data_IF_014704949109
#
_entry.id   IF_014704949109
#
_cell.length_a   1.000
_cell.length_b   1.000
_cell.length_c   1.000
_cell.angle_alpha   90.00
_cell.angle_beta   90.00
_cell.angle_gamma   90.00
#
_symmetry.space_group_name_H-M   'P 1'
#
loop_
_entity.id
_entity.type
_entity.pdbx_description
1 polymer ?
#
# COMPACT_ATOMS: atom_id res chain seq x y z
N UNK A 1 -2.30 -33.85 14.24
CA UNK A 1 -3.24 -32.11 14.56
C UNK A 1 -2.24 -31.07 14.46
N UNK A 2 -1.17 -30.85 14.88
CA UNK A 2 -0.20 -29.90 14.64
C UNK A 2 0.38 -29.46 13.14
N UNK A 3 0.35 -30.30 12.28
CA UNK A 3 1.16 -30.67 11.30
C UNK A 3 0.47 -30.08 10.58
N UNK A 4 -1.08 -30.15 10.74
CA UNK A 4 -2.16 -29.50 9.68
C UNK A 4 -2.62 -27.88 10.14
N UNK A 5 -2.31 -27.33 11.22
CA UNK A 5 -2.34 -26.37 11.64
C UNK A 5 -1.08 -25.74 11.06
N UNK A 6 0.15 -26.29 11.28
CA UNK A 6 1.50 -25.32 10.88
C UNK A 6 1.45 -25.17 9.31
N UNK A 7 0.66 -26.15 8.34
CA UNK A 7 0.34 -26.01 7.09
C UNK A 7 -0.63 -24.97 6.56
N UNK A 8 -1.59 -24.89 7.38
CA UNK A 8 -2.45 -23.90 7.42
C UNK A 8 -1.72 -22.27 7.41
N UNK A 9 -1.12 -22.01 8.84
CA UNK A 9 -0.46 -20.85 8.94
C UNK A 9 0.51 -20.55 8.11
N UNK A 10 1.23 -21.13 7.43
CA UNK A 10 2.22 -20.82 6.10
C UNK A 10 1.70 -20.90 5.00
N UNK A 11 0.61 -21.53 4.68
CA UNK A 11 -0.61 -20.94 3.60
C UNK A 11 -1.11 -20.28 3.46
N UNK A 12 -1.36 -19.72 5.01
CA UNK A 12 -1.97 -18.28 5.22
C UNK A 12 -0.84 -16.94 4.96
N UNK A 13 0.58 -17.50 5.67
CA UNK A 13 1.34 -16.74 5.20
C UNK A 13 1.50 -16.45 3.99
N UNK A 14 1.90 -16.81 3.17
CA UNK A 14 2.23 -17.53 1.38
C UNK A 14 0.79 -17.16 0.41
N UNK A 15 -0.21 -17.63 1.08
CA UNK A 15 -1.73 -16.86 0.04
C UNK A 15 -1.82 -15.39 0.80
N UNK A 16 -1.48 -14.49 1.78
CA UNK A 16 -1.37 -13.25 1.82
C UNK A 16 -0.50 -13.26 0.87
N UNK A 17 0.55 -13.57 0.60
CA UNK A 17 2.01 -12.99 -0.41
C UNK A 17 1.57 -13.26 -1.88
N UNK A 18 0.64 -13.97 -2.10
CA UNK A 18 0.59 -14.21 -3.09
C UNK A 18 -1.17 -13.70 -3.69
N UNK A 19 -1.70 -13.45 -2.63
CA UNK A 19 -3.03 -12.59 -3.08
C UNK A 19 -2.99 -11.22 -3.22
N UNK A 20 -2.68 -10.24 -4.61
CA UNK A 20 -2.83 -9.16 -4.67
C UNK A 20 -4.40 -9.25 -3.90
N UNK A 21 -4.28 -8.63 -2.70
CA UNK A 21 -6.21 -8.77 -2.46
C UNK A 21 -6.43 -7.78 -3.09
N UNK A 22 -8.05 -8.17 -3.84
CA UNK A 22 -8.88 -7.79 -4.51
C UNK A 22 -9.62 -6.62 -3.74
N UNK A 23 -8.82 -5.62 -3.23
CA UNK A 23 -9.38 -4.32 -3.15
C UNK A 23 -10.55 -3.94 -4.01
N UNK A 24 -11.98 -3.48 -3.23
CA UNK A 24 -12.99 -3.23 -3.90
C UNK A 24 -13.50 -2.63 -3.46
N UNK A 25 -12.90 -1.08 -4.33
CA UNK A 25 -12.93 0.05 -3.92
C UNK A 25 -14.56 0.83 -4.91
N UNK A 26 -14.82 1.98 -4.56
CA UNK A 26 -15.93 2.59 -5.45
C UNK A 26 -14.88 3.91 -5.18
N UNK A 27 -14.83 5.19 -6.30
CA UNK A 27 -14.21 5.83 -6.54
C UNK A 27 -15.55 7.02 -7.63
N UNK A 28 -15.38 8.23 -7.07
CA UNK A 28 -15.99 9.21 -8.16
C UNK A 28 -15.85 10.50 -7.94
N UNK A 29 -15.43 11.20 -8.99
CA UNK A 29 -15.31 12.55 -9.63
C UNK A 29 -16.49 12.84 -9.67
N UNK A 30 -16.50 14.25 -9.46
CA UNK A 30 -17.83 15.17 -9.58
C UNK A 30 -17.50 16.37 -9.69
N UNK A 31 -17.97 17.34 -11.07
CA UNK A 31 -17.18 18.62 -11.00
C UNK A 31 -18.70 19.18 -11.67
N UNK A 32 -19.37 19.54 -10.44
CA UNK A 32 -20.64 20.78 -10.53
C UNK A 32 -20.67 22.15 -9.57
N UNK A 33 -21.37 22.77 -9.85
CA UNK A 33 -21.39 24.40 -8.81
C UNK A 33 -20.12 24.80 -8.81
N UNK A 34 -19.08 24.99 -9.82
CA UNK A 34 -17.90 25.50 -9.38
C UNK A 34 -16.98 24.71 -8.19
N UNK A 35 -17.89 23.80 -7.62
CA UNK A 35 -17.01 22.50 -6.98
C UNK A 35 -16.44 21.36 -7.84
N UNK A 36 -15.51 21.02 -7.59
CA UNK A 36 -14.66 19.72 -7.92
C UNK A 36 -13.82 18.61 -6.35
N UNK A 37 -15.21 17.76 -6.54
CA UNK A 37 -15.12 16.56 -5.26
C UNK A 37 -14.65 15.67 -5.96
N UNK A 38 -13.83 14.64 -5.28
CA UNK A 38 -13.49 13.54 -5.62
C UNK A 38 -13.93 12.52 -3.83
N UNK A 39 -14.78 11.20 -4.30
CA UNK A 39 -15.22 10.61 -3.41
C UNK A 39 -14.88 9.26 -3.66
N UNK A 40 -14.34 8.47 -2.60
CA UNK A 40 -13.72 7.09 -2.14
C UNK A 40 -14.14 6.29 -1.22
N UNK A 41 -14.69 5.14 -1.74
CA UNK A 41 -14.75 4.10 -0.60
C UNK A 41 -13.64 3.33 -0.83
N UNK A 42 -12.74 3.16 0.88
CA UNK A 42 -11.54 1.95 0.16
C UNK A 42 -11.57 0.94 1.09
N UNK A 43 -11.42 -0.18 -0.08
CA UNK A 43 -12.17 -1.57 0.92
C UNK A 43 -10.96 -1.96 1.46
N UNK A 44 -10.38 -2.60 2.14
CA UNK A 44 -9.23 -3.54 2.65
C UNK A 44 -10.04 -4.72 3.65
N UNK A 45 -8.71 -5.61 3.57
CA UNK A 45 -9.00 -6.96 4.51
C UNK A 45 -8.24 -6.49 5.39
N UNK A 46 -7.21 -5.75 5.88
CA UNK A 46 -6.71 -5.01 7.12
C UNK A 46 -7.23 -3.89 7.59
N UNK A 47 -7.34 -3.71 9.37
CA UNK A 47 -8.02 -2.36 9.86
C UNK A 47 -6.68 -1.29 9.61
N UNK A 48 -5.54 -1.65 9.79
CA UNK A 48 -4.24 -0.61 9.50
C UNK A 48 -3.92 0.37 8.28
N UNK A 49 -4.96 1.30 8.09
CA UNK A 49 -4.32 2.06 7.62
C UNK A 49 -3.39 3.37 7.81
N UNK A 50 -2.84 3.30 7.30
CA UNK A 50 -1.39 5.05 7.29
C UNK A 50 -1.97 6.08 6.35
N UNK A 51 -1.27 7.00 7.15
CA UNK A 51 -1.61 8.79 6.16
C UNK A 51 -0.10 9.06 6.31
N UNK A 52 0.26 9.45 5.39
CA UNK A 52 1.99 10.26 5.77
C UNK A 52 1.68 11.41 4.36
N UNK A 53 2.59 12.42 4.44
CA UNK A 53 2.80 13.78 4.47
C UNK A 53 3.85 13.77 3.94
N UNK A 54 4.00 14.24 2.59
CA UNK A 54 5.62 14.24 2.01
C UNK A 54 5.70 16.18 1.73
N UNK A 55 6.36 16.64 2.48
CA UNK A 55 6.40 18.32 1.91
C UNK A 55 7.21 18.49 0.48
N UNK A 56 6.92 19.21 -0.03
CA UNK A 56 7.59 19.49 -1.13
C UNK A 56 9.17 19.69 -0.78
N UNK A 57 10.13 19.38 -2.39
CA UNK A 57 11.32 19.21 -2.17
C UNK A 57 11.60 20.25 -3.63
N UNK A 58 12.62 20.69 -4.26
CA UNK A 58 13.23 21.06 -5.44
C UNK A 58 12.60 20.54 -6.44
N UNK A 59 12.67 19.11 -6.57
CA UNK A 59 11.99 18.10 -7.75
C UNK A 59 10.84 17.89 -7.76
N UNK A 60 10.02 17.88 -6.53
CA UNK A 60 9.15 17.28 -6.43
C UNK A 60 7.60 17.67 -5.76
N UNK A 61 6.66 18.10 -6.09
CA UNK A 61 5.42 18.92 -5.20
C UNK A 61 4.90 18.18 -4.00
N UNK A 62 4.48 18.87 -3.13
CA UNK A 62 4.19 17.96 -1.75
C UNK A 62 2.48 17.36 -1.97
N UNK A 63 2.93 16.16 -0.95
CA UNK A 63 1.07 15.08 -1.30
C UNK A 63 1.06 14.58 0.20
N UNK A 64 0.16 14.86 0.21
CA UNK A 64 -0.49 13.44 1.01
C UNK A 64 -0.72 12.00 0.82
N UNK A 65 -0.73 11.06 1.33
CA UNK A 65 -0.97 9.69 0.59
C UNK A 65 -1.72 8.64 1.90
N UNK A 66 -3.12 7.79 1.44
CA UNK A 66 -3.73 7.06 2.04
C UNK A 66 -2.79 5.41 1.41
N UNK A 67 -2.89 4.86 2.63
CA UNK A 67 -2.57 3.26 2.19
C UNK A 67 -2.32 2.07 3.44
N UNK A 68 -2.02 0.98 2.92
CA UNK A 68 -1.73 0.02 3.83
C UNK A 68 -0.99 0.12 5.02
N UNK A 69 -0.82 -0.71 5.88
CA UNK A 69 0.09 -0.72 7.14
C UNK A 69 1.53 -1.44 6.57
N UNK A 70 1.83 -1.58 5.26
CA UNK A 70 3.42 -1.44 4.20
C UNK A 70 3.36 -0.85 3.83
N UNK A 71 2.49 0.55 3.74
CA UNK A 71 2.81 1.61 3.03
C UNK A 71 2.78 1.81 1.51
N UNK A 72 1.96 0.89 1.04
CA UNK A 72 1.58 0.80 -0.67
C UNK A 72 0.58 1.88 -0.37
N UNK A 73 0.24 3.07 -1.12
CA UNK A 73 -0.34 3.76 -1.68
C UNK A 73 -1.54 3.64 -2.22
N UNK A 74 -2.78 3.12 -1.82
CA UNK A 74 -4.29 3.22 -2.19
C UNK A 74 -4.77 4.44 -3.52
N UNK A 75 -4.49 5.39 -2.14
CA UNK A 75 -4.66 7.23 -2.56
C UNK A 75 -3.81 8.31 -2.69
N UNK A 76 -3.46 9.08 -3.37
CA UNK A 76 -3.18 10.42 -3.14
C UNK A 76 -3.38 12.01 -3.34
N UNK A 77 -3.12 12.84 -2.81
CA UNK A 77 -3.30 13.85 -3.17
C UNK A 77 -2.24 15.21 -3.68
N UNK A 78 -1.62 15.69 -4.33
CA UNK A 78 -0.55 17.19 -4.38
C UNK A 78 -1.12 18.32 -3.98
N UNK A 79 -0.07 18.98 -3.39
CA UNK A 79 -0.71 20.49 -3.03
C UNK A 79 -1.14 21.13 -4.56
N UNK A 80 -1.52 20.95 -5.48
CA UNK A 80 -1.66 21.35 -6.59
C UNK A 80 -3.02 20.77 -7.42
N UNK A 81 -3.71 20.18 -6.31
CA UNK A 81 -4.58 19.18 -5.92
C UNK A 81 -4.84 18.29 -7.29
N UNK A 82 -3.64 17.52 -7.92
CA UNK A 82 -4.19 16.64 -8.51
C UNK A 82 -3.69 15.00 -7.71
N UNK A 83 -5.36 14.55 -7.93
CA UNK A 83 -5.91 13.51 -7.16
C UNK A 83 -5.76 12.31 -7.93
N UNK A 84 -5.16 10.91 -7.64
CA UNK A 84 -5.43 9.59 -8.08
C UNK A 84 -5.96 8.56 -6.75
N UNK A 85 -6.30 7.29 -7.31
CA UNK A 85 -6.59 6.38 -6.51
C UNK A 85 -7.06 5.08 -7.56
N UNK A 86 -6.58 3.74 -6.64
CA UNK A 86 -6.56 2.83 -7.20
C UNK A 86 -8.02 1.88 -7.08
N UNK A 87 -8.59 1.15 -8.20
CA UNK A 87 -9.57 0.20 -7.88
C UNK A 87 -9.24 -0.92 -8.75
N UNK A 88 -8.75 -2.36 -7.84
CA UNK A 88 -8.59 -3.27 -8.31
C UNK A 88 -9.36 -3.99 -9.57
N UNK A 89 -8.78 -4.42 -10.67
CA UNK A 89 -9.42 -4.84 -11.88
C UNK A 89 -8.45 -6.15 -12.01
N UNK A 90 -9.69 -7.13 -12.85
CA UNK A 90 -9.00 -8.14 -13.16
C UNK A 90 -8.43 -8.19 -14.60
N UNK A 91 -7.42 -7.74 -14.86
CA UNK A 91 -6.59 -7.52 -16.30
C UNK A 91 -5.79 -8.54 -16.22
N UNK A 92 -5.76 -9.70 -17.29
CA UNK A 92 -4.58 -10.09 -17.23
C UNK A 92 -3.21 -9.88 -17.76
N UNK A 93 -2.00 -9.66 -17.25
CA UNK A 93 -0.93 -8.98 -17.81
C UNK A 93 -0.31 -9.23 -18.35
N UNK A 94 -0.33 -11.36 -18.10
CA UNK A 94 0.38 -11.88 -19.23
C UNK A 94 0.11 -11.45 -20.97
N UNK A 95 -0.83 -10.90 -21.02
CA UNK A 95 -1.25 -10.64 -22.27
C UNK A 95 -0.78 -9.10 -22.82
N UNK A 96 -0.27 -8.61 -22.35
CA UNK A 96 0.69 -7.00 -22.56
C UNK A 96 1.64 -7.04 -22.99
N UNK A 97 1.95 -6.60 -24.09
CA UNK A 97 3.17 -6.51 -24.47
C UNK A 97 3.65 -5.02 -24.50
N UNK A 98 4.62 -5.37 -23.46
CA UNK A 98 5.35 -4.02 -22.42
C UNK A 98 6.72 -3.79 -22.90
N UNK A 99 6.48 -2.78 -23.71
CA UNK A 99 7.85 -2.41 -24.67
C UNK A 99 8.57 -1.40 -23.17
N UNK A 100 7.93 -0.49 -22.84
CA UNK A 100 8.44 0.81 -22.10
C UNK A 100 8.01 0.75 -20.83
N UNK A 101 8.61 -0.27 -19.84
CA UNK A 101 7.94 -0.18 -18.65
C UNK A 101 8.31 0.91 -17.75
N UNK A 102 7.57 1.29 -16.67
CA UNK A 102 8.35 2.29 -15.73
C UNK A 102 9.09 1.35 -14.84
N UNK A 103 10.46 2.03 -14.24
CA UNK A 103 11.30 0.99 -13.05
C UNK A 103 10.82 2.04 -11.86
N UNK A 104 9.64 1.48 -10.98
CA UNK A 104 9.51 1.75 -9.81
C UNK A 104 7.99 1.87 -10.12
N UNK A 105 7.35 2.93 -8.96
CA UNK A 105 6.04 3.42 -9.10
C UNK A 105 5.83 4.53 -9.60
N UNK A 106 5.03 4.37 -10.47
CA UNK A 106 4.60 5.34 -12.09
C UNK A 106 3.93 6.31 -11.73
N UNK A 107 2.64 6.56 -10.86
CA UNK A 107 2.01 7.36 -9.77
C UNK A 107 2.73 8.14 -8.50
N UNK A 108 3.33 7.54 -8.44
CA UNK A 108 4.67 8.75 -7.28
C UNK A 108 5.30 9.68 -8.24
N UNK A 109 5.43 9.04 -9.74
CA UNK A 109 6.40 10.47 -10.66
C UNK A 109 4.98 11.27 -11.13
N UNK A 110 4.47 10.54 -11.19
CA UNK A 110 2.92 11.80 -11.85
C UNK A 110 2.61 12.67 -10.87
N UNK A 111 2.32 11.80 -9.14
CA UNK A 111 2.07 12.98 -8.14
C UNK A 111 2.79 13.95 -7.80
N UNK A 112 4.50 13.77 -7.79
CA UNK A 112 5.39 14.54 -7.51
C UNK A 112 5.79 15.40 -8.78
N UNK A 113 5.19 15.39 -9.99
CA UNK A 113 5.91 16.26 -11.29
C UNK A 113 4.47 17.17 -12.21
N UNK A 114 3.31 16.26 -11.64
CA UNK A 114 2.38 17.04 -12.79
C UNK A 114 1.10 17.56 -11.48
N UNK A 115 0.52 18.94 -12.25
CA UNK A 115 0.09 19.67 -11.71
C UNK A 115 -1.69 19.68 -11.59
N UNK A 116 -1.96 18.23 -13.01
CA UNK A 116 -3.27 18.63 -13.62
C UNK A 116 -3.00 17.19 -14.50
N UNK A 117 -4.50 16.91 -14.89
CA UNK A 117 -4.59 15.49 -15.91
C UNK A 117 -3.60 15.39 -16.77
N UNK A 118 -3.38 16.15 -17.54
CA UNK A 118 -2.96 16.80 -18.84
C UNK A 118 -1.28 16.93 -18.87
N UNK A 119 -0.99 16.96 -17.85
CA UNK A 119 0.75 16.85 -17.54
C UNK A 119 0.32 15.70 -16.77
N UNK A 120 -0.15 14.50 -16.11
CA UNK A 120 -0.44 13.39 -15.74
C UNK A 120 0.13 12.48 -16.73
N UNK A 121 -0.96 12.87 -17.90
CA UNK A 121 -1.26 11.97 -19.21
C UNK A 121 -0.08 12.05 -19.74
N UNK A 122 1.06 13.10 -20.03
CA UNK A 122 2.13 13.30 -20.70
C UNK A 122 3.23 12.61 -20.21
N UNK A 123 3.11 11.94 -19.16
CA UNK A 123 4.45 11.35 -18.18
C UNK A 123 3.89 10.07 -18.03
N UNK A 124 2.63 9.35 -18.07
CA UNK A 124 1.90 8.27 -18.37
C UNK A 124 1.47 7.31 -19.69
N UNK A 125 1.77 8.40 -20.74
CA UNK A 125 2.00 7.89 -22.09
C UNK A 125 3.53 7.28 -22.48
N UNK A 126 4.19 7.89 -21.89
CA UNK A 126 5.79 7.43 -21.81
C UNK A 126 5.95 5.96 -22.06
N UNK A 127 4.99 5.58 -20.89
CA UNK A 127 5.53 4.62 -20.26
C UNK A 127 4.18 3.32 -20.83
N UNK A 128 4.10 2.23 -20.48
CA UNK A 128 2.96 0.88 -20.47
C UNK A 128 2.85 0.58 -19.20
N UNK A 129 1.43 0.91 -18.87
CA UNK A 129 0.80 0.71 -17.82
C UNK A 129 0.57 -0.75 -17.65
N UNK A 130 1.59 -1.08 -16.47
CA UNK A 130 2.04 -2.36 -16.19
C UNK A 130 0.99 -2.95 -14.98
N UNK A 131 -0.21 -2.14 -14.37
CA UNK A 131 -0.88 -2.42 -13.59
C UNK A 131 -2.27 -3.49 -13.72
N UNK A 132 -2.41 -4.55 -12.42
CA UNK A 132 -3.67 -4.78 -12.62
C UNK A 132 -4.74 -4.03 -12.42
N UNK A 133 -4.56 -3.28 -11.78
CA UNK A 133 -5.52 -1.87 -10.91
C UNK A 133 -6.14 -0.98 -12.42
N UNK A 134 -6.79 -0.44 -12.15
CA UNK A 134 -7.37 0.80 -12.51
C UNK A 134 -7.20 2.20 -12.00
N UNK A 135 -6.71 2.98 -12.43
CA UNK A 135 -6.77 3.96 -11.90
C UNK A 135 -7.56 5.12 -12.58
N UNK A 136 -8.29 6.37 -11.09
CA UNK A 136 -9.07 7.48 -11.36
C UNK A 136 -7.69 8.48 -11.06
N UNK A 137 -7.68 9.48 -11.74
CA UNK A 137 -7.10 10.47 -11.94
C UNK A 137 -7.70 11.69 -12.11
N UNK A 138 -7.81 12.58 -10.86
CA UNK A 138 -8.51 13.97 -11.60
C UNK A 138 -8.21 15.27 -10.91
N UNK A 139 -7.88 16.21 -11.31
CA UNK A 139 -7.37 17.92 -10.90
C UNK A 139 -8.66 18.85 -10.40
N UNK A 140 -8.33 20.10 -9.90
CA UNK A 140 -8.66 20.99 -9.52
C UNK A 140 -10.07 21.72 -10.56
N UNK A 141 -9.41 21.80 -12.05
CA UNK A 141 -9.67 22.36 -13.14
C UNK A 141 -10.85 21.37 -13.47
N UNK A 142 -11.15 20.41 -12.95
CA UNK A 142 -12.75 19.11 -13.00
C UNK A 142 -12.53 18.31 -14.58
N UNK A 143 -11.01 18.03 -14.76
CA UNK A 143 -10.44 17.13 -15.49
C UNK A 143 -10.71 15.85 -14.61
N UNK A 144 -10.86 14.96 -15.27
CA UNK A 144 -11.02 13.35 -14.83
C UNK A 144 -10.97 12.27 -16.26
N UNK A 145 -9.52 11.10 -16.01
CA UNK A 145 -9.81 10.43 -16.54
C UNK A 145 -10.04 8.70 -16.15
N UNK A 146 -9.66 7.67 -16.29
CA UNK A 146 -9.45 6.24 -15.76
C UNK A 146 -8.27 5.46 -16.59
N UNK A 147 -7.22 5.46 -16.46
CA UNK A 147 -6.13 4.83 -16.57
C UNK A 147 -6.29 3.37 -16.60
N UNK A 148 -6.21 2.24 -17.37
CA UNK A 148 -5.84 1.18 -17.36
C UNK A 148 -5.01 0.09 -18.56
N UNK A 149 -5.00 -1.26 -18.20
CA UNK A 149 -3.97 -1.42 -19.09
C UNK A 149 -4.81 -1.78 -20.40
N UNK A 150 -5.85 -1.21 -20.68
CA UNK A 150 -6.57 -1.07 -22.16
C UNK A 150 -6.36 0.24 -22.85
N UNK A 151 -5.68 0.89 -21.54
CA UNK A 151 -5.85 2.29 -22.23
C UNK A 151 -6.45 3.77 -21.44
N UNK A 152 -6.76 5.28 -21.98
CA UNK A 152 -7.74 5.61 -21.55
C UNK A 152 -8.64 6.01 -21.23
N UNK A 153 -9.47 6.04 -20.71
CA UNK A 153 -10.87 6.44 -20.39
C UNK A 153 -11.10 8.04 -19.86
N UNK A 154 -11.62 9.48 -20.69
CA UNK A 154 -11.96 10.26 -20.48
C UNK A 154 -13.27 10.35 -19.80
N UNK A 155 -13.40 11.65 -19.31
CA UNK A 155 -14.83 11.93 -18.40
C UNK A 155 -15.38 12.20 -19.80
N UNK A 156 -16.68 11.91 -19.83
CA UNK A 156 -17.85 12.83 -20.16
C UNK A 156 -19.17 13.21 -19.60
N UNK A 157 -18.96 14.58 -19.48
CA UNK A 157 -20.47 14.87 -18.62
C UNK A 157 -19.53 15.80 -17.25
N UNK A 158 -20.32 15.56 -16.47
CA UNK A 158 -19.67 16.45 -15.30
C UNK A 158 -19.24 14.79 -13.72
N UNK A 159 -19.30 14.17 -14.25
CA UNK A 159 -18.64 13.14 -13.19
C UNK A 159 -18.23 12.27 -14.24
N UNK A 160 -17.27 11.09 -13.11
CA UNK A 160 -16.63 9.39 -14.05
C UNK A 160 -16.83 8.58 -12.23
N UNK A 161 -17.04 7.78 -12.95
CA UNK A 161 -17.01 6.42 -11.61
C UNK A 161 -15.68 5.53 -12.44
N UNK A 162 -15.47 5.37 -11.04
CA UNK A 162 -14.45 4.18 -11.23
C UNK A 162 -14.75 2.99 -9.65
N UNK A 163 -14.52 1.66 -9.66
CA UNK A 163 -14.55 0.50 -9.43
C UNK A 163 -14.12 -0.75 -9.62
N UNK A 164 -13.99 -1.69 -8.44
CA UNK A 164 -13.40 -3.31 -9.15
C UNK A 164 -13.82 -3.77 -10.09
N UNK A 165 -14.81 -3.47 -11.12
CA UNK A 165 -15.39 -3.68 -12.23
C UNK A 165 -14.50 -3.43 -13.46
N UNK A 166 -14.15 -4.47 -14.12
CA UNK A 166 -13.90 -4.87 -15.68
C UNK A 166 -14.84 -3.49 -16.06
N UNK A 167 -14.32 -2.33 -17.05
CA UNK A 167 -15.01 -1.38 -17.88
C UNK A 167 -14.61 -2.39 -19.14
N UNK A 168 -15.59 -2.71 -19.79
CA UNK A 168 -15.54 -3.31 -20.74
C UNK A 168 -16.82 -2.83 -21.78
N UNK A 169 -16.41 -2.46 -23.17
CA UNK A 169 -16.68 -1.18 -23.66
C UNK A 169 -17.45 -0.48 -23.13
N UNK A 170 -17.31 0.09 -22.21
CA UNK A 170 -18.41 0.90 -21.63
C UNK A 170 -19.42 0.95 -20.55
N UNK A 171 -19.56 -0.31 -20.88
CA UNK A 171 -20.40 -1.09 -19.85
C UNK A 171 -20.04 -1.62 -18.21
N UNK A 172 -20.64 -1.07 -16.88
CA UNK A 172 -20.04 -1.45 -15.76
C UNK A 172 -21.26 -2.45 -15.43
N UNK A 173 -20.46 -3.81 -14.91
CA UNK A 173 -21.40 -4.72 -14.65
C UNK A 173 -21.61 -5.21 -13.23
N UNK A 174 -21.71 -4.18 -12.38
CA UNK A 174 -21.30 -4.00 -10.70
C UNK A 174 -22.01 -3.23 -9.84
N UNK A 175 -23.27 -3.68 -8.77
CA UNK A 175 -24.04 -2.67 -8.43
C UNK A 175 -23.91 -1.45 -8.22
N UNK A 176 -22.30 -1.12 -7.37
CA UNK A 176 -21.92 0.10 -6.30
C UNK A 176 -21.58 1.31 -7.20
N UNK A 177 -20.68 0.91 -8.63
CA UNK A 177 -20.92 2.02 -9.79
C UNK A 177 -22.17 2.62 -10.14
N UNK A 178 -23.18 1.62 -10.57
CA UNK A 178 -25.13 1.59 -11.05
C UNK A 178 -25.19 2.84 -9.64
N UNK A 179 -25.48 1.94 -8.37
CA UNK A 179 -25.96 3.28 -7.20
C UNK A 179 -25.06 4.74 -7.77
N UNK A 180 -23.64 4.96 -7.67
CA UNK A 180 -22.73 5.87 -8.03
C UNK A 180 -23.68 6.90 -9.20
N UNK A 181 -23.55 5.97 -10.57
CA UNK A 181 -24.46 6.72 -11.60
C UNK A 181 -25.93 7.31 -11.67
N UNK A 182 -26.71 5.96 -10.95
CA UNK A 182 -27.96 6.88 -10.85
C UNK A 182 -28.50 7.97 -9.65
N UNK A 183 -27.56 8.09 -8.10
CA UNK A 183 -27.66 9.05 -7.65
C UNK A 183 -27.23 10.53 -8.26
N UNK A 184 -25.85 10.30 -8.72
CA UNK A 184 -25.25 11.59 -9.52
C UNK A 184 -26.34 12.01 -10.61
N UNK A 185 -26.51 11.20 -11.37
CA UNK A 185 -27.40 11.30 -12.64
C UNK A 185 -29.21 12.48 -12.30
N UNK A 186 -29.57 11.81 -11.05
CA UNK A 186 -30.83 11.86 -10.51
C UNK A 186 -30.63 13.35 -10.02
N UNK A 187 -29.81 13.47 -9.37
CA UNK A 187 -29.18 15.08 -8.75
C UNK A 187 -28.44 16.00 -9.47
N UNK A 188 -28.77 17.11 -9.35
CA UNK A 188 -27.17 18.69 -9.37
C UNK A 188 -26.42 18.49 -7.97
N UNK A 189 -26.64 18.57 -7.18
CA UNK A 189 -26.29 18.44 -5.71
C UNK A 189 -24.16 17.83 -6.26
N UNK A 190 -23.47 18.45 -5.63
CA UNK A 190 -22.27 18.53 -5.45
C UNK A 190 -21.66 19.31 -4.26
N UNK A 191 -22.06 18.31 -2.92
CA UNK A 191 -21.75 18.78 -1.97
C UNK A 191 -20.95 17.31 -1.19
N UNK A 192 -20.50 17.79 -0.06
CA UNK A 192 -19.73 16.77 1.19
C UNK A 192 -20.84 15.83 1.24
N UNK A 193 -21.91 16.58 2.09
CA UNK A 193 -23.05 15.83 2.73
C UNK A 193 -23.72 14.80 1.33
N UNK A 194 -24.15 15.43 0.07
CA UNK A 194 -24.42 14.75 -0.57
C UNK A 194 -23.58 13.25 -1.39
N UNK A 195 -22.64 13.35 -1.00
CA UNK A 195 -21.25 12.70 -1.31
C UNK A 195 -21.16 11.30 -0.40
N UNK A 196 -21.39 11.84 0.77
CA UNK A 196 -21.38 11.05 1.47
C UNK A 196 -22.49 10.17 1.75
N UNK A 197 -23.54 10.52 1.45
CA UNK A 197 -24.53 9.67 1.20
C UNK A 197 -24.40 8.66 0.35
N UNK A 198 -23.99 9.13 -0.85
CA UNK A 198 -23.39 8.18 -1.87
C UNK A 198 -22.28 7.11 -1.24
N UNK A 199 -21.48 7.22 -0.80
CA UNK A 199 -20.40 6.68 0.19
C UNK A 199 -21.20 5.83 0.96
N UNK A 200 -22.11 6.32 1.79
CA UNK A 200 -22.83 5.18 2.68
C UNK A 200 -23.69 4.12 2.12
N UNK A 201 -24.17 4.40 1.26
CA UNK A 201 -24.97 3.59 0.17
C UNK A 201 -24.05 2.83 -0.64
N UNK A 202 -22.92 2.52 -0.60
CA UNK A 202 -21.90 1.67 -1.49
C UNK A 202 -20.73 1.70 -0.41
N UNK A 203 -20.94 1.41 0.33
CA UNK A 203 -20.00 0.80 1.82
C UNK A 203 -19.70 -0.75 1.39
N UNK A 204 -19.08 -0.82 1.58
CA UNK A 204 -19.20 -2.52 2.09
C UNK A 204 -18.55 -3.19 3.26
N UNK A 205 -19.68 -4.05 3.89
CA UNK A 205 -19.98 -4.57 4.86
C UNK A 205 -19.24 -6.07 4.81
N UNK A 206 -18.37 -6.84 5.32
CA UNK A 206 -17.87 -8.34 5.15
C UNK A 206 -16.84 -8.54 5.99
N UNK A 207 -16.52 -9.49 6.53
CA UNK A 207 -15.69 -10.42 7.03
C UNK A 207 -14.52 -10.74 6.30
N UNK A 208 -14.09 -10.67 5.17
CA UNK A 208 -12.69 -10.49 4.45
C UNK A 208 -12.43 -9.39 3.59
N UNK A 209 -13.26 -8.74 3.53
CA UNK A 209 -13.28 -7.45 2.90
C UNK A 209 -14.10 -6.38 3.29
N UNK A 210 -14.06 -5.46 3.72
CA UNK A 210 -14.67 -4.20 4.28
C UNK A 210 -14.09 -3.09 4.14
N UNK A 211 -14.95 -1.60 4.02
CA UNK A 211 -14.91 -0.71 3.74
C UNK A 211 -14.23 -0.03 4.88
N UNK A 212 -13.11 0.19 5.01
CA UNK A 212 -12.00 0.59 6.11
C UNK A 212 -12.64 2.02 6.33
N UNK A 213 -12.15 2.72 5.30
CA UNK A 213 -12.23 4.63 5.55
C UNK A 213 -12.82 5.05 4.20
N UNK A 214 -13.70 5.91 4.51
CA UNK A 214 -14.04 6.91 2.67
C UNK A 214 -13.48 7.81 2.90
N UNK A 215 -13.15 8.77 2.21
CA UNK A 215 -12.27 10.14 1.27
C UNK A 215 -13.33 10.70 0.83
N UNK A 216 -13.80 12.46 1.29
CA UNK A 216 -13.86 13.22 0.01
C UNK A 216 -12.96 14.46 -0.23
N UNK A 217 -12.22 14.53 -0.93
CA UNK A 217 -11.30 15.01 -1.46
C UNK A 217 -11.81 16.51 -2.49
N UNK A 218 -11.41 17.77 -1.79
CA UNK A 218 -12.31 19.23 -2.35
C UNK A 218 -10.87 19.39 -3.34
N UNK A 219 -10.52 19.04 -3.92
CA UNK A 219 -9.26 19.24 -5.01
C UNK A 219 -8.90 21.00 -5.56
N UNK A 220 -9.87 21.67 -5.62
CA UNK A 220 -9.69 23.09 -5.03
C UNK A 220 -8.94 23.74 -4.12
N UNK A 221 -9.54 23.30 -2.91
CA UNK A 221 -9.22 24.08 -1.85
C UNK A 221 -8.47 23.56 -0.96
N UNK A 222 -8.15 21.99 -1.31
CA UNK A 222 -6.99 21.12 -0.72
C UNK A 222 -7.53 20.40 0.97
N UNK A 223 -8.87 20.30 0.95
CA UNK A 223 -9.03 19.96 1.92
C UNK A 223 -9.87 18.70 1.77
N UNK A 224 -9.65 17.40 2.66
CA UNK A 224 -9.93 16.33 3.17
C UNK A 224 -10.87 15.50 4.10
N UNK A 225 -12.06 15.49 3.92
CA UNK A 225 -12.39 14.65 4.37
C UNK A 225 -12.32 13.08 5.07
N UNK A 226 -12.02 12.77 6.17
CA UNK A 226 -11.78 11.36 6.04
C UNK A 226 -12.98 10.49 7.19
N UNK A 227 -13.72 9.76 7.01
CA UNK A 227 -14.37 9.21 7.31
C UNK A 227 -13.88 7.54 7.57
N UNK A 228 -13.90 7.16 9.10
CA UNK A 228 -13.16 5.70 9.51
C UNK A 228 -14.80 4.74 9.95
N UNK A 229 -14.19 3.43 9.15
CA UNK A 229 -15.00 2.18 9.25
C UNK A 229 -16.99 2.33 9.38
N UNK A 230 -17.33 2.77 8.17
CA UNK A 230 -18.48 3.26 8.20
C UNK A 230 -19.34 4.30 8.99
N UNK A 231 -18.67 4.52 9.91
CA UNK A 231 -18.99 5.84 10.69
C UNK A 231 -19.29 7.22 9.42
N UNK A 232 -20.19 7.37 9.37
CA UNK A 232 -20.21 8.86 8.29
C UNK A 232 -21.04 10.07 9.36
N UNK A 233 -21.22 9.59 10.59
CA UNK A 233 -21.01 11.08 11.33
C UNK A 233 -20.37 11.85 11.86
N UNK A 234 -19.00 11.36 11.62
CA UNK A 234 -17.95 12.12 12.58
C UNK A 234 -16.84 11.93 11.10
N UNK A 235 -16.11 13.12 11.16
CA UNK A 235 -14.77 12.97 10.12
C UNK A 235 -13.53 13.54 10.60
N UNK A 236 -12.29 13.04 10.35
CA UNK A 236 -11.29 14.02 9.92
C UNK A 236 -10.94 15.21 9.46
N UNK A 237 -10.54 16.16 9.61
CA UNK A 237 -10.68 17.01 8.37
C UNK A 237 -8.90 17.41 8.60
N UNK A 238 -8.65 17.49 6.97
CA UNK A 238 -7.47 17.68 6.67
C UNK A 238 -7.30 18.96 5.33
N UNK A 239 -6.64 19.94 6.30
CA UNK A 239 -5.79 21.19 5.20
C UNK A 239 -4.21 20.70 4.55
N UNK A 240 -4.76 20.39 3.84
CA UNK A 240 -3.23 19.73 2.88
C UNK A 240 -2.11 20.60 3.02
N UNK A 241 -2.52 22.12 2.56
CA UNK A 241 -1.77 23.13 3.06
C UNK A 241 -1.15 23.26 3.90
N UNK A 242 -1.82 23.45 5.27
CA UNK A 242 -1.77 23.44 6.79
C UNK A 242 -0.90 22.17 7.00
N UNK A 243 -0.94 21.14 6.76
CA UNK A 243 -0.52 19.52 6.92
C UNK A 243 0.98 19.40 6.76
N UNK A 244 1.41 20.08 5.32
CA UNK A 244 2.32 19.85 4.35
C UNK A 244 4.08 20.81 5.21
N UNK A 245 3.27 21.73 5.95
CA UNK A 245 4.03 22.51 6.45
C UNK A 245 4.93 21.86 7.81
N UNK A 246 3.79 21.10 8.68
CA UNK A 246 4.47 20.06 9.61
C UNK A 246 5.50 19.59 9.37
N UNK A 247 5.70 18.95 7.89
CA UNK A 247 7.02 18.35 7.65
C UNK A 247 6.43 16.79 7.40
N UNK A 248 7.27 16.32 7.07
CA UNK A 248 7.55 14.55 6.61
C UNK A 248 6.90 14.08 8.08
N UNK A 249 5.78 13.12 8.24
CA UNK A 249 5.46 12.50 9.16
C UNK A 249 4.79 11.27 8.36
N UNK A 250 4.47 10.35 9.62
CA UNK A 250 3.54 9.28 9.20
C UNK A 250 2.99 9.17 10.63
N UNK A 251 1.62 8.90 10.27
CA UNK A 251 0.10 9.08 11.01
C UNK A 251 -0.32 7.59 10.76
N UNK A 252 -1.16 6.80 11.97
CA UNK A 252 -2.48 5.73 11.37
C UNK A 252 -3.66 6.73 11.73
N UNK A 253 -3.98 6.53 10.57
CA UNK A 253 -5.44 7.07 10.00
C UNK A 253 -6.49 6.84 11.49
N UNK A 254 -6.40 6.12 12.49
CA UNK A 254 -7.23 5.72 13.79
C UNK A 254 -6.88 6.29 14.66
N UNK A 255 -6.19 6.95 14.67
CA UNK A 255 -5.45 7.62 15.94
C UNK A 255 -6.23 9.20 15.71
N UNK A 256 -6.96 9.14 14.69
CA UNK A 256 -7.64 11.19 14.67
C UNK A 256 -8.99 11.09 14.81
N UNK A 257 -9.69 9.39 15.44
CA UNK A 257 -10.54 9.52 15.72
C UNK A 257 -10.91 9.21 17.08
N UNK A 258 -12.49 9.36 18.11
CA UNK A 258 -12.58 9.40 19.09
C UNK A 258 -13.24 7.82 18.72
N UNK A 259 -13.18 7.12 19.78
CA UNK A 259 -13.51 5.69 20.32
C UNK A 259 -14.16 4.63 19.42
N UNK A 260 -14.39 4.02 18.31
CA UNK A 260 -14.76 3.61 17.58
C UNK A 260 -15.11 1.47 18.37
N UNK A 261 -15.88 1.38 18.45
CA UNK A 261 -15.98 0.17 19.26
C UNK A 261 -15.99 -1.21 17.95
N UNK A 262 -16.44 -0.89 17.26
CA UNK A 262 -16.68 -1.25 15.99
C UNK A 262 -15.27 -2.13 15.11
N UNK A 263 -14.75 -1.04 15.00
CA UNK A 263 -13.19 -0.84 14.29
C UNK A 263 -12.27 -1.31 15.38
N UNK A 264 -12.39 -1.19 16.66
CA UNK A 264 -11.57 -1.46 17.55
C UNK A 264 -11.47 -3.03 17.54
N UNK A 265 -12.85 -3.51 17.70
CA UNK A 265 -13.03 -4.91 17.51
C UNK A 265 -12.63 -5.88 16.78
N UNK A 266 -12.77 -5.45 15.44
CA UNK A 266 -12.66 -5.61 13.88
C UNK A 266 -10.98 -5.45 14.06
N UNK A 267 -10.25 -4.56 14.57
CA UNK A 267 -8.86 -4.59 14.58
C UNK A 267 -8.15 -5.60 15.61
N UNK A 268 -8.76 -5.56 17.13
CA UNK A 268 -7.77 -6.28 17.61
C UNK A 268 -7.66 -7.86 17.74
N UNK A 269 -8.92 -8.23 16.54
CA UNK A 269 -9.23 -9.88 16.23
C UNK A 269 -8.36 -10.16 14.58
N UNK A 270 -7.44 -8.94 14.67
CA UNK A 270 -7.16 -9.01 12.97
C UNK A 270 -5.64 -9.46 13.63
N UNK A 271 -5.33 -10.57 12.51
CA UNK A 271 -4.20 -11.41 12.89
C UNK A 271 -2.69 -10.52 12.64
N UNK A 272 -2.97 -9.26 12.03
CA UNK A 272 -1.52 -8.28 12.14
C UNK A 272 -1.96 -7.55 13.63
N UNK A 273 -2.81 -7.74 14.67
CA UNK A 273 -2.76 -6.72 15.61
C UNK A 273 -1.12 -6.51 16.07
N UNK A 274 -0.83 -8.06 17.00
CA UNK A 274 0.71 -7.52 17.52
C UNK A 274 1.70 -7.35 16.13
N UNK A 275 1.84 -6.99 15.21
CA UNK A 275 2.54 -6.52 14.34
C UNK A 275 2.58 -5.23 14.01
N UNK A 276 1.03 -4.58 14.26
CA UNK A 276 0.97 -3.13 14.34
C UNK A 276 0.92 -2.61 15.35
N UNK A 277 0.68 -3.36 16.55
CA UNK A 277 1.13 -2.74 18.24
C UNK A 277 2.93 -2.49 17.87
N UNK A 278 3.28 -3.73 17.79
CA UNK A 278 4.22 -3.14 17.75
C UNK A 278 5.31 -2.30 17.05
N UNK A 279 4.96 -2.24 15.70
CA UNK A 279 5.76 -1.26 14.64
C UNK A 279 5.18 0.31 15.36
N UNK A 280 3.70 0.46 15.41
CA UNK A 280 3.11 1.35 16.41
C UNK A 280 3.78 2.13 17.35
N UNK A 281 4.42 1.03 18.62
CA UNK A 281 5.77 1.61 19.42
C UNK A 281 6.86 1.97 18.38
N UNK A 282 7.28 1.28 17.72
CA UNK A 282 8.48 1.58 17.34
C UNK A 282 8.19 3.26 16.95
N UNK A 283 7.28 3.75 16.15
CA UNK A 283 6.83 4.93 15.37
C UNK A 283 7.11 5.77 16.73
N UNK A 284 6.66 5.34 18.00
CA UNK A 284 6.20 6.74 18.90
C UNK A 284 7.51 6.28 20.21
N UNK A 285 8.20 5.39 20.79
CA UNK A 285 9.65 5.27 21.20
C UNK A 285 10.40 5.02 20.76
N UNK A 286 10.59 4.88 19.48
CA UNK A 286 11.90 4.37 18.82
C UNK A 286 12.21 3.16 18.22
N UNK A 287 12.63 3.10 17.32
CA UNK A 287 12.88 1.42 16.66
C UNK A 287 13.71 1.00 16.97
N UNK A 288 14.84 1.12 17.61
CA UNK A 288 16.31 0.49 18.31
C UNK A 288 15.63 -0.16 19.40
N UNK A 289 14.80 0.70 20.32
CA UNK A 289 14.71 0.44 21.70
C UNK A 289 13.54 -0.67 21.95
N UNK A 290 12.30 -0.44 21.11
CA UNK A 290 11.68 -1.23 20.99
C UNK A 290 11.74 -2.86 20.24
N UNK A 291 12.90 -3.03 19.38
CA UNK A 291 13.56 -4.20 18.94
C UNK A 291 14.30 -4.73 19.78
N UNK A 292 14.74 -4.21 20.96
CA UNK A 292 15.74 -4.81 21.92
C UNK A 292 14.74 -5.19 22.95
N UNK A 293 13.60 -4.48 23.26
CA UNK A 293 12.11 -5.00 24.26
C UNK A 293 11.68 -6.44 23.64
N UNK A 294 11.23 -6.14 22.29
CA UNK A 294 10.48 -7.47 22.22
C UNK A 294 11.37 -8.89 21.33
N UNK A 295 12.97 -8.40 20.80
CA UNK A 295 13.74 -9.62 20.94
C UNK A 295 14.07 -9.87 22.34
N UNK A 296 14.39 -9.44 23.59
CA UNK A 296 14.35 -9.75 25.09
C UNK A 296 13.09 -11.03 25.08
N UNK A 297 11.85 -10.20 25.12
CA UNK A 297 10.43 -11.22 25.31
C UNK A 297 10.68 -12.28 24.71
N UNK A 298 11.04 -12.12 23.36
CA UNK A 298 11.07 -13.43 22.46
C UNK A 298 11.52 -14.74 22.52
N UNK A 299 13.13 -14.23 23.11
CA UNK A 299 13.83 -14.83 24.05
C UNK A 299 13.80 -15.57 25.46
N UNK A 300 13.04 -14.70 26.30
CA UNK A 300 12.32 -15.92 27.48
C UNK A 300 10.99 -16.52 27.03
N UNK A 301 10.49 -16.40 26.21
CA UNK A 301 9.10 -17.21 25.23
C UNK A 301 10.18 -18.67 25.16
N UNK A 302 9.40 -20.01 26.06
CA UNK A 302 10.27 -20.75 25.76
C UNK A 302 9.28 -21.90 24.25
N UNK A 303 8.36 -20.84 23.78
CA UNK A 303 7.79 -21.60 22.70
C UNK A 303 8.44 -20.62 21.77
N UNK A 304 8.73 -22.41 20.93
CA UNK A 304 9.34 -22.57 19.65
C UNK A 304 8.15 -21.79 18.51
N UNK A 305 8.65 -20.82 17.44
CA UNK A 305 7.76 -20.41 16.75
C UNK A 305 6.55 -19.33 17.35
N UNK A 306 6.85 -18.29 18.50
CA UNK A 306 5.66 -18.33 19.02
C UNK A 306 4.71 -17.17 18.18
N UNK A 307 3.52 -16.74 18.56
CA UNK A 307 3.15 -15.54 17.53
C UNK A 307 3.88 -14.26 17.85
N UNK A 308 4.95 -13.94 18.92
CA UNK A 308 5.24 -13.14 18.57
C UNK A 308 7.08 -13.13 17.51
N UNK A 309 7.87 -13.93 17.86
CA UNK A 309 8.26 -14.57 16.10
C UNK A 309 8.13 -14.13 14.87
N UNK A 310 6.65 -14.66 14.83
CA UNK A 310 5.69 -14.53 13.74
C UNK A 310 5.43 -12.67 13.19
N UNK A 311 4.95 -11.95 14.51
CA UNK A 311 5.48 -10.90 14.85
C UNK A 311 6.36 -9.88 14.19
N UNK A 312 7.53 -10.32 14.62
CA UNK A 312 8.70 -9.77 14.48
C UNK A 312 9.61 -10.25 13.16
N UNK A 313 9.26 -11.23 12.34
CA UNK A 313 9.38 -11.14 10.80
C UNK A 313 8.70 -10.03 10.15
N UNK A 314 7.43 -10.70 10.65
CA UNK A 314 6.62 -8.77 9.53
C UNK A 314 6.75 -7.71 10.40
N UNK A 315 7.39 -7.35 11.35
CA UNK A 315 7.84 -6.07 11.27
C UNK A 315 9.18 -5.78 10.93
N UNK A 316 10.00 -7.12 10.47
CA UNK A 316 11.33 -6.79 10.05
C UNK A 316 10.76 -6.49 8.44
N UNK A 317 10.25 -7.04 8.17
CA UNK A 317 9.74 -6.71 6.58
C UNK A 317 8.96 -5.36 6.27
N UNK A 318 8.24 -5.19 7.71
CA UNK A 318 7.35 -3.73 7.26
C UNK A 318 8.84 -2.21 7.37
N UNK A 319 9.85 -2.49 8.27
CA UNK A 319 10.90 -1.84 8.22
C UNK A 319 11.18 -1.56 6.92
N UNK A 320 11.58 -2.57 6.08
CA UNK A 320 12.48 -2.61 5.37
C UNK A 320 11.70 -1.70 4.20
N UNK A 321 10.27 -2.09 4.33
CA UNK A 321 9.11 -1.61 2.82
C UNK A 321 9.17 0.13 3.38
N UNK A 322 9.29 0.18 4.62
CA UNK A 322 9.25 1.71 5.01
C UNK A 322 10.37 2.68 4.79
N UNK A 323 11.54 1.89 5.09
CA UNK A 323 13.13 3.07 4.63
C UNK A 323 13.11 2.89 3.05
N UNK A 324 12.49 1.64 2.61
CA UNK A 324 12.34 1.60 1.18
C UNK A 324 11.37 2.85 -0.03
N UNK A 325 10.51 3.01 0.72
CA UNK A 325 9.81 3.76 0.37
C UNK A 325 9.80 5.21 0.27
N UNK A 326 10.67 5.94 2.02
CA UNK A 326 10.36 6.69 2.00
C UNK A 326 11.91 7.00 1.32
N UNK A 327 12.92 6.17 1.01
CA UNK A 327 14.09 6.84 -0.03
C UNK A 327 13.94 6.44 -1.47
N UNK A 328 13.16 5.75 -1.84
CA UNK A 328 12.86 5.08 -3.19
C UNK A 328 11.68 6.17 -4.13
N UNK A 329 11.40 7.22 -3.69
CA UNK A 329 10.35 8.05 -3.64
C UNK A 329 8.67 7.65 -4.21
N UNK A 330 8.68 6.29 -3.00
CA UNK A 330 7.51 5.74 -2.81
C UNK A 330 7.31 4.98 -3.90
N UNK A 331 8.19 4.20 -4.49
CA UNK A 331 7.88 2.67 -5.61
C UNK A 331 7.31 1.73 -4.86
N UNK A 332 6.54 1.02 -5.59
CA UNK A 332 6.10 -0.35 -4.83
C UNK A 332 7.73 -1.35 -4.22
N UNK A 333 7.75 -1.38 -3.49
CA UNK A 333 8.78 -2.19 -2.87
C UNK A 333 8.76 -3.88 -4.13
N UNK A 334 9.44 -3.46 -4.45
CA UNK A 334 9.85 -4.52 -6.53
C UNK A 334 10.35 -5.84 -5.80
N UNK A 335 11.16 -5.76 -5.03
CA UNK A 335 11.73 -7.15 -4.40
C UNK A 335 10.53 -8.47 -4.01
N UNK A 336 9.27 -8.11 -3.46
CA UNK A 336 8.10 -9.15 -3.76
C UNK A 336 7.64 -9.34 -4.91
N UNK A 337 7.21 -8.00 -5.62
CA UNK A 337 6.41 -8.42 -6.90
C UNK A 337 6.60 -9.10 -8.10
N UNK A 338 7.61 -8.97 -8.22
CA UNK A 338 8.42 -9.92 -9.47
C UNK A 338 9.76 -8.94 -9.74
N UNK A 339 10.57 -9.41 -10.29
CA UNK A 339 11.96 -8.79 -10.43
C UNK A 339 12.26 -9.19 -12.11
N UNK A 340 11.25 -9.08 -13.31
CA UNK A 340 11.51 -9.11 -14.48
C UNK A 340 12.30 -8.55 -15.37
N UNK A 341 12.78 -7.00 -14.57
CA UNK A 341 13.27 -6.41 -15.59
C UNK A 341 14.41 -5.17 -14.79
N UNK A 342 15.14 -5.42 -13.33
CA UNK A 342 16.03 -4.88 -13.06
C UNK A 342 15.99 -4.76 -11.20
N UNK A 343 16.36 -5.27 -10.63
CA UNK A 343 16.79 -4.69 -9.50
C UNK A 343 17.46 -2.97 -9.43
N UNK A 344 16.72 -2.14 -9.25
CA UNK A 344 17.69 -0.84 -8.93
C UNK A 344 18.46 -1.26 -7.49
N UNK A 345 19.70 -1.74 -7.68
CA UNK A 345 20.53 -1.39 -6.30
C UNK A 345 20.45 -0.24 -5.38
N UNK A 346 19.76 0.28 -4.90
CA UNK A 346 19.73 1.31 -4.68
C UNK A 346 20.02 0.89 -3.23
N UNK A 347 21.04 1.80 -2.66
CA UNK A 347 21.53 1.96 -1.42
C UNK A 347 20.38 2.81 -0.76
N UNK A 348 20.07 2.19 0.26
CA UNK A 348 19.00 2.66 1.91
C UNK A 348 20.04 3.37 2.67
N UNK A 349 19.46 4.63 2.74
CA UNK A 349 20.37 5.20 4.19
C UNK A 349 19.41 5.46 4.91
N UNK A 350 18.83 4.43 5.61
CA UNK A 350 17.83 4.48 6.67
C UNK A 350 18.02 3.62 8.04
N UNK A 351 18.28 4.60 9.36
CA UNK A 351 18.76 3.08 10.73
C UNK A 351 17.62 2.44 10.94
N UNK A 352 16.35 2.42 10.35
CA UNK A 352 15.61 1.67 10.56
C UNK A 352 15.87 0.18 9.85
N UNK A 353 16.54 0.33 9.25
CA UNK A 353 17.15 -0.93 8.78
C UNK A 353 17.85 -1.79 9.98
N UNK A 354 18.72 -1.49 10.33
CA UNK A 354 19.56 -1.98 11.33
C UNK A 354 18.87 -2.23 12.24
N UNK A 355 17.58 -1.76 12.72
CA UNK A 355 16.69 -2.59 13.53
C UNK A 355 15.89 -4.31 12.67
N UNK A 356 15.80 -3.66 11.18
CA UNK A 356 14.99 -4.79 10.76
C UNK A 356 15.99 -5.75 10.23
N UNK A 357 17.65 -5.50 10.54
CA UNK A 357 18.54 -6.04 10.46
C UNK A 357 18.94 -7.34 11.83
N UNK A 358 18.62 -6.82 12.58
CA UNK A 358 18.90 -7.63 13.94
C UNK A 358 17.81 -7.69 14.73
N UNK A 359 16.32 -7.90 13.97
CA UNK A 359 15.43 -8.51 14.58
C UNK A 359 15.86 -10.11 12.93
N UNK A 360 16.42 -9.62 11.64
CA UNK A 360 16.23 -10.75 10.87
C UNK A 360 17.41 -12.01 11.14
N UNK A 361 18.40 -11.22 12.05
CA UNK A 361 19.57 -11.85 12.37
C UNK A 361 19.45 -12.77 13.65
N UNK A 362 18.73 -12.34 14.31
CA UNK A 362 18.07 -13.15 15.67
C UNK A 362 17.10 -14.42 15.56
N UNK A 363 15.99 -14.27 14.39
CA UNK A 363 15.35 -14.89 13.89
C UNK A 363 15.82 -16.19 13.08
N UNK A 364 16.58 -15.90 12.69
CA UNK A 364 17.94 -16.66 11.55
C UNK A 364 18.81 -17.53 12.57
N UNK A 365 19.14 -17.13 13.61
CA UNK A 365 20.32 -17.75 14.32
C UNK A 365 18.99 -18.77 15.51
N UNK A 366 18.12 -18.14 15.65
CA UNK A 366 16.62 -19.53 17.02
C UNK A 366 16.91 -20.44 16.25
N UNK A 367 16.62 -21.46 17.12
CA UNK A 367 16.20 -22.93 16.68
C UNK A 367 14.83 -22.58 15.86
N UNK A 368 14.98 -22.84 14.69
CA UNK A 368 13.46 -22.58 13.76
C UNK A 368 13.52 -24.22 13.44
N UNK A 369 12.22 -24.62 14.22
CA UNK A 369 11.69 -25.66 13.32
C UNK A 369 11.30 -25.92 11.60
N UNK A 370 11.03 -25.37 11.25
CA UNK A 370 10.76 -24.32 9.86
C UNK A 370 12.21 -24.26 9.21
N UNK A 371 12.44 -25.08 8.73
CA UNK A 371 13.61 -24.68 7.51
C UNK A 371 13.49 -23.70 6.34
N UNK A 372 12.53 -24.11 6.08
CA UNK A 372 12.13 -23.19 4.93
C UNK A 372 11.85 -21.90 5.23
N UNK A 373 11.35 -21.38 6.33
CA UNK A 373 10.92 -19.71 7.16
C UNK A 373 12.19 -19.33 7.39
N UNK A 374 13.19 -20.16 7.79
CA UNK A 374 14.91 -19.56 8.44
C UNK A 374 15.21 -19.20 6.74
N UNK A 375 15.18 -20.20 5.97
CA UNK A 375 16.05 -19.63 4.38
C UNK A 375 15.81 -18.98 4.11
N UNK A 376 13.94 -18.56 4.31
CA UNK A 376 13.47 -17.43 3.52
C UNK A 376 13.95 -15.90 4.61
N UNK A 377 14.21 -16.23 5.97
CA UNK A 377 15.16 -15.20 6.79
C UNK A 377 16.08 -14.94 6.76
N UNK A 378 16.80 -15.85 6.49
CA UNK A 378 18.07 -15.27 5.63
C UNK A 378 18.60 -14.91 4.20
N UNK A 379 17.32 -15.26 3.57
CA UNK A 379 17.38 -14.57 2.25
C UNK A 379 16.71 -12.53 2.49
N UNK A 380 15.79 -12.84 3.49
CA UNK A 380 15.55 -11.53 3.77
C UNK A 380 16.82 -10.32 5.05
N UNK A 381 17.37 -11.32 5.29
CA UNK A 381 18.93 -10.33 5.71
C UNK A 381 19.79 -10.01 4.68
N UNK A 382 19.82 -11.30 4.20
CA UNK A 382 21.07 -11.01 2.77
C UNK A 382 20.44 -9.71 2.11
N UNK A 383 19.24 -9.34 2.02
CA UNK A 383 18.26 -8.36 1.02
C UNK A 383 18.94 -6.95 1.91
N UNK A 384 18.58 -7.45 3.18
CA UNK A 384 18.81 -6.07 3.86
C UNK A 384 20.51 -5.69 4.17
N UNK A 385 21.18 -6.36 4.06
CA UNK A 385 22.57 -6.24 4.05
C UNK A 385 22.77 -5.43 2.49
N UNK A 386 22.50 -6.02 1.30
CA UNK A 386 22.63 -5.58 0.58
C UNK A 386 22.08 -4.53 0.00
N UNK A 387 21.23 -3.54 0.23
CA UNK A 387 20.42 -2.65 0.21
C UNK A 387 21.45 -1.63 1.48
N UNK A 388 21.94 -1.41 2.14
CA UNK A 388 22.67 -1.14 3.29
C UNK A 388 24.14 -0.99 2.44
N UNK A 389 24.42 -1.68 1.14
CA UNK A 389 25.84 -1.54 0.59
C UNK A 389 26.72 -2.47 0.93
N UNK A 390 26.26 -3.49 1.71
CA UNK A 390 27.30 -4.69 2.41
C UNK A 390 27.26 -6.18 0.84
N UNK A 391 27.60 -5.48 -0.16
CA UNK A 391 27.55 -6.56 -0.83
C UNK A 391 28.45 -8.10 -0.67
N UNK A 392 29.32 -8.08 -0.06
CA UNK A 392 30.14 -9.08 0.58
C UNK A 392 28.93 -10.07 1.60
N UNK A 393 28.55 -9.33 2.75
CA UNK A 393 27.99 -10.01 3.67
C UNK A 393 26.71 -10.78 3.20
N UNK A 394 26.16 -9.81 1.92
CA UNK A 394 24.87 -10.31 1.16
C UNK A 394 25.39 -11.53 0.64
N UNK A 395 26.01 -11.51 -0.43
CA UNK A 395 26.22 -12.93 -1.33
C UNK A 395 26.56 -14.00 -0.56
N UNK A 396 27.47 -13.44 0.86
CA UNK A 396 27.29 -15.08 1.84
C UNK A 396 26.19 -15.51 2.06
N UNK A 397 25.46 -15.14 2.70
CA UNK A 397 24.19 -14.88 3.05
C UNK A 397 22.85 -15.31 1.95
N UNK A 398 23.29 -15.05 0.96
CA UNK A 398 21.93 -15.60 -0.18
C UNK A 398 22.85 -16.90 -0.24
N UNK A 399 24.03 -17.09 -0.37
CA UNK A 399 24.56 -18.57 -0.81
C UNK A 399 23.86 -19.48 0.28
N UNK A 400 23.71 -18.93 1.28
CA UNK A 400 23.01 -19.92 2.63
C UNK A 400 22.08 -20.13 2.36
N UNK A 401 21.32 -19.35 2.34
CA UNK A 401 19.86 -19.03 1.67
C UNK A 401 19.67 -20.19 0.84
N UNK A 402 20.02 -20.16 0.16
CA UNK A 402 19.40 -21.17 -1.40
C UNK A 402 20.52 -22.48 -1.56
N UNK A 403 21.40 -22.67 -0.58
CA UNK A 403 22.22 -23.98 -0.37
C UNK A 403 21.75 -25.38 -0.79
N UNK A 404 20.60 -25.25 -0.10
CA UNK A 404 19.84 -26.44 -0.50
C UNK A 404 18.32 -26.33 -0.84
N UNK A 405 18.18 -26.42 -2.29
CA UNK A 405 16.84 -26.51 -2.81
C UNK A 405 15.58 -27.15 -2.43
N UNK A 406 15.94 -27.89 -1.38
CA UNK A 406 14.58 -28.72 -0.87
C UNK A 406 14.36 -28.16 0.64
N UNK A 407 15.47 -27.35 1.15
CA UNK A 407 15.14 -26.56 2.30
C UNK A 407 14.47 -25.07 2.05
N UNK A 408 14.34 -24.36 0.95
CA UNK A 408 13.93 -23.50 0.56
C UNK A 408 12.77 -23.24 -0.21
N UNK A 409 11.84 -22.07 0.15
CA UNK A 409 10.74 -21.66 -0.83
C UNK A 409 11.52 -21.91 -2.32
N UNK A 410 10.25 -22.28 -3.06
CA UNK A 410 10.61 -21.65 -4.88
C UNK A 410 11.11 -20.42 -4.86
N UNK A 411 10.23 -19.38 -4.11
CA UNK A 411 10.42 -17.89 -4.46
C UNK A 411 11.91 -17.42 -4.06
N UNK A 412 12.34 -17.81 -3.06
CA UNK A 412 13.40 -17.50 -2.30
C UNK A 412 14.50 -18.12 -3.06
N UNK A 413 14.21 -19.40 -4.34
CA UNK A 413 15.37 -19.77 -4.69
C UNK A 413 15.58 -19.28 -6.05
N UNK A 414 14.57 -18.79 -6.51
CA UNK A 414 14.54 -17.49 -7.61
C UNK A 414 15.32 -16.49 -7.43
N UNK A 415 14.93 -15.96 -6.57
CA UNK A 415 15.41 -14.41 -6.23
C UNK A 415 16.54 -14.55 -5.99
N UNK A 416 17.39 -15.51 -4.84
CA UNK A 416 18.42 -15.98 -4.57
C UNK A 416 19.71 -16.07 -5.92
N UNK A 417 19.21 -16.75 -6.55
CA UNK A 417 19.87 -16.86 -7.99
C UNK A 417 19.83 -15.86 -9.03
N UNK A 418 18.84 -15.48 -8.82
CA UNK A 418 18.65 -14.07 -9.46
C UNK A 418 19.59 -13.02 -8.98
N UNK A 419 19.61 -12.92 -8.05
CA UNK A 419 20.11 -11.70 -7.37
C UNK A 419 22.06 -11.82 -7.76
N UNK A 420 22.44 -13.21 -7.02
CA UNK A 420 23.86 -14.24 -7.16
C UNK A 420 24.41 -13.82 -8.59
N UNK A 421 23.66 -14.29 -9.47
CA UNK A 421 23.89 -14.14 -10.97
C UNK A 421 24.42 -11.98 -11.18
N UNK A 422 23.71 -11.58 -10.45
CA UNK A 422 24.57 -9.87 -10.67
C UNK A 422 25.33 -9.35 -9.77
N UNK A 423 25.51 -10.20 -8.69
CA UNK A 423 27.14 -9.60 -7.76
C UNK A 423 28.26 -10.66 -8.00
N UNK A 424 28.24 -11.52 -9.09
CA UNK A 424 29.16 -12.10 -9.72
C UNK A 424 29.43 -11.11 -10.90
#
# INVERSE_FOLDING_TARGET
>A
MLKLRLVFLISFIFLNLIISTLKACTIFSCNRAGKVLVAANEDDNTPFTRIWYNPATKDRYGSICFGGPDMQVASAMNEHGLFFDFAAASYDLSKLNLNRPFNGFLMWEVLGKSKNVKEALEIIRKYDYNNASQILIADKEGNSVLVNPKGIIEKKGDFLVNANCNIINGKISCRRPEIVNESLSRSKKNTVDFLKEILNKTHQEGEKLTTLYSTICDLKNGIIYVYLYHNYESYYKIDLKAELKKGYRIENLADHFNTNFAYEEFSKNHALYLKESIFNEMLKQGTEVTTDKYIAESKVSESKNSKLDSALLEVALQLVKYSWNKQSNGGMWEYWFSMPNGYNLTIIKDERLNSAKKILQYLSEKDQSDIKLRNFTYEMLAYVNLIQGDLTTAKDIYTKAISNPNEAYNVTLTRGKEILSRLN
#
